data_IF_176173625019
#
_entry.id   IF_176173625019
#
_cell.length_a   1.000
_cell.length_b   1.000
_cell.length_c   1.000
_cell.angle_alpha   90.00
_cell.angle_beta   90.00
_cell.angle_gamma   90.00
#
_symmetry.space_group_name_H-M   'P 1'
#
loop_
_entity.id
_entity.type
_entity.pdbx_description
1 polymer ?
#
# COMPACT_ATOMS: atom_id res chain seq x y z
N UNK A 1 -21.83 1.13 52.88
CA UNK A 1 -22.55 -0.59 53.29
C UNK A 1 -22.52 -1.22 51.97
N UNK A 2 -21.55 -2.00 51.95
CA UNK A 2 -21.82 -4.09 52.72
C UNK A 2 -20.31 -4.35 52.82
N UNK A 3 -20.08 -4.49 53.96
CA UNK A 3 -18.70 -5.43 54.47
C UNK A 3 -18.85 -7.10 53.75
N UNK A 4 -17.61 -7.57 53.98
CA UNK A 4 -17.38 -8.50 53.16
C UNK A 4 -17.85 -9.99 53.19
N UNK A 5 -18.26 -10.84 52.47
CA UNK A 5 -18.69 -12.34 52.53
C UNK A 5 -17.44 -12.86 52.51
N UNK A 6 -17.62 -14.09 54.08
CA UNK A 6 -16.92 -14.57 54.16
C UNK A 6 -16.22 -16.27 54.10
N UNK A 7 -15.22 -16.74 53.24
CA UNK A 7 -14.93 -17.91 52.98
C UNK A 7 -14.98 -18.28 53.99
N UNK A 8 -16.17 -19.38 54.36
CA UNK A 8 -17.12 -20.38 54.91
C UNK A 8 -16.74 -21.50 54.35
N UNK A 9 -14.97 -22.25 54.28
CA UNK A 9 -14.54 -23.25 53.29
C UNK A 9 -13.36 -23.79 54.15
N UNK A 10 -13.20 -24.42 55.18
CA UNK A 10 -11.83 -24.83 55.79
C UNK A 10 -12.50 -26.17 56.62
N UNK A 11 -12.77 -26.80 57.14
CA UNK A 11 -12.98 -28.28 58.00
C UNK A 11 -12.89 -29.58 57.43
N UNK A 12 -13.13 -29.56 55.83
CA UNK A 12 -13.17 -31.02 54.97
C UNK A 12 -11.43 -31.91 54.69
N UNK A 13 -10.69 -31.49 54.80
CA UNK A 13 -9.68 -31.83 54.13
C UNK A 13 -8.60 -32.45 54.99
N UNK A 14 -8.83 -32.45 56.05
CA UNK A 14 -7.47 -33.02 57.07
C UNK A 14 -8.21 -33.99 58.41
N UNK A 15 -9.25 -33.30 58.96
CA UNK A 15 -10.04 -33.72 60.11
C UNK A 15 -10.87 -34.72 59.48
N UNK A 16 -11.86 -35.32 58.58
CA UNK A 16 -12.15 -36.36 57.87
C UNK A 16 -11.77 -37.18 57.73
N UNK A 17 -10.30 -37.52 57.28
CA UNK A 17 -9.62 -38.58 57.14
C UNK A 17 -9.07 -39.11 58.57
N UNK A 18 -8.46 -38.05 59.34
CA UNK A 18 -9.17 -38.77 60.83
C UNK A 18 -10.00 -39.59 61.16
N UNK A 19 -11.05 -38.79 61.42
CA UNK A 19 -12.35 -39.31 61.40
C UNK A 19 -12.82 -40.40 60.94
N UNK A 20 -12.41 -40.71 59.66
CA UNK A 20 -12.66 -42.12 59.26
C UNK A 20 -11.70 -43.13 59.63
N UNK A 21 -10.41 -42.93 59.89
CA UNK A 21 -9.68 -44.15 60.43
C UNK A 21 -10.02 -44.48 61.60
N UNK A 22 -10.28 -43.45 62.48
CA UNK A 22 -10.36 -43.86 63.87
C UNK A 22 -12.09 -44.59 64.18
N UNK A 23 -13.53 -44.32 63.10
CA UNK A 23 -14.14 -45.34 63.10
C UNK A 23 -13.85 -46.47 62.34
N UNK A 24 -13.02 -47.03 61.41
CA UNK A 24 -12.64 -48.22 61.04
C UNK A 24 -11.52 -48.68 62.17
N UNK A 25 -10.55 -48.48 63.46
CA UNK A 25 -9.98 -49.06 63.81
C UNK A 25 -11.03 -48.96 64.87
N UNK A 26 -12.06 -48.32 65.39
CA UNK A 26 -13.27 -48.69 66.66
C UNK A 26 -14.15 -49.31 66.12
N UNK A 27 -14.45 -49.79 64.91
CA UNK A 27 -14.83 -51.08 64.56
C UNK A 27 -14.48 -52.40 64.41
N UNK A 28 -13.24 -52.33 64.27
CA UNK A 28 -12.52 -53.22 64.04
C UNK A 28 -12.56 -53.75 65.73
N UNK A 29 -11.89 -52.75 66.65
CA UNK A 29 -11.90 -53.50 67.95
C UNK A 29 -12.89 -53.44 68.59
N UNK A 30 -13.59 -53.02 68.48
CA UNK A 30 -15.43 -53.63 68.99
C UNK A 30 -16.12 -54.40 68.50
N UNK A 31 -15.51 -54.73 67.12
CA UNK A 31 -16.38 -56.13 66.24
C UNK A 31 -17.85 -55.62 65.42
N UNK A 32 -17.42 -54.56 65.28
CA UNK A 32 -18.71 -53.31 64.13
C UNK A 32 -18.19 -54.04 62.79
N UNK A 33 -18.46 -54.64 61.96
CA UNK A 33 -17.68 -54.66 60.48
C UNK A 33 -18.40 -53.07 59.85
N UNK A 34 -20.06 -53.22 59.89
CA UNK A 34 -20.81 -52.01 59.16
C UNK A 34 -20.42 -50.83 59.88
N UNK A 35 -19.71 -50.14 60.77
CA UNK A 35 -18.65 -48.99 61.33
C UNK A 35 -17.13 -49.32 60.65
N UNK A 36 -16.53 -50.03 60.71
CA UNK A 36 -15.67 -50.19 59.57
C UNK A 36 -15.80 -50.37 58.15
N UNK A 37 -16.56 -50.86 57.35
CA UNK A 37 -17.09 -50.86 56.16
C UNK A 37 -17.40 -49.13 55.80
N UNK A 38 -17.77 -48.51 56.77
CA UNK A 38 -18.90 -47.26 56.54
C UNK A 38 -17.38 -46.03 56.54
N UNK A 39 -16.45 -46.37 57.70
CA UNK A 39 -15.01 -45.36 57.08
C UNK A 39 -14.35 -45.86 55.65
N UNK A 40 -13.68 -46.26 55.23
CA UNK A 40 -13.48 -47.16 54.02
C UNK A 40 -14.44 -46.11 53.23
N UNK A 41 -15.74 -46.23 53.02
CA UNK A 41 -16.49 -45.67 51.76
C UNK A 41 -16.33 -44.14 51.75
N UNK A 42 -16.88 -43.50 53.46
CA UNK A 42 -16.02 -41.90 53.42
C UNK A 42 -14.66 -41.33 53.03
N UNK A 43 -13.55 -42.40 53.48
CA UNK A 43 -12.21 -42.59 53.09
C UNK A 43 -12.14 -42.58 51.24
N UNK A 44 -12.76 -43.44 50.53
CA UNK A 44 -12.98 -43.33 49.00
C UNK A 44 -13.37 -42.49 48.45
N UNK A 45 -14.96 -41.78 49.11
CA UNK A 45 -15.37 -40.81 48.86
C UNK A 45 -14.70 -39.22 48.69
N UNK A 46 -14.14 -39.14 49.91
CA UNK A 46 -13.01 -38.26 49.57
C UNK A 46 -11.42 -38.15 48.74
N UNK A 47 -10.92 -39.48 48.49
CA UNK A 47 -9.90 -39.57 47.38
C UNK A 47 -10.41 -39.57 46.39
N UNK A 48 -11.77 -39.58 45.79
CA UNK A 48 -12.48 -39.74 44.51
C UNK A 48 -12.54 -37.87 44.36
N UNK A 49 -13.24 -37.28 45.74
CA UNK A 49 -13.14 -35.80 45.43
C UNK A 49 -12.17 -35.04 45.34
N UNK A 50 -11.05 -35.80 45.78
CA UNK A 50 -10.08 -35.00 45.84
C UNK A 50 -9.24 -35.26 44.69
N UNK A 51 -9.32 -36.13 43.51
CA UNK A 51 -8.69 -36.82 42.59
C UNK A 51 -9.84 -35.59 41.28
N UNK A 52 -10.69 -35.31 41.51
CA UNK A 52 -11.88 -34.93 40.23
C UNK A 52 -11.89 -33.18 40.97
N UNK A 53 -11.09 -32.83 42.01
CA UNK A 53 -10.51 -31.71 42.07
C UNK A 53 -9.37 -31.25 41.51
N UNK A 54 -8.36 -32.40 41.66
CA UNK A 54 -7.16 -32.14 40.63
C UNK A 54 -7.13 -32.06 39.17
N UNK A 55 -8.12 -32.93 38.54
CA UNK A 55 -8.45 -33.42 37.41
C UNK A 55 -9.60 -32.01 36.71
N UNK A 56 -9.88 -31.61 37.44
CA UNK A 56 -10.65 -30.28 37.20
C UNK A 56 -9.71 -29.18 36.74
N UNK A 57 -8.90 -28.82 38.05
CA UNK A 57 -7.89 -28.02 38.15
C UNK A 57 -7.01 -28.12 37.18
N UNK A 58 -6.02 -28.95 36.87
CA UNK A 58 -5.45 -29.55 35.33
C UNK A 58 -6.42 -29.26 34.26
N UNK A 59 -7.20 -29.84 34.27
CA UNK A 59 -8.08 -29.07 32.38
C UNK A 59 -8.18 -27.69 32.50
N UNK A 60 -8.65 -26.90 33.46
CA UNK A 60 -9.21 -25.81 33.32
C UNK A 60 -7.51 -24.86 33.40
N UNK A 61 -6.29 -25.63 33.55
CA UNK A 61 -5.17 -24.82 33.37
C UNK A 61 -4.83 -25.26 31.75
N UNK A 62 -4.89 -26.43 31.62
CA UNK A 62 -4.57 -26.78 30.09
C UNK A 62 -5.89 -26.23 28.90
N UNK A 63 -6.81 -25.71 29.21
CA UNK A 63 -8.11 -24.96 28.28
C UNK A 63 -7.52 -23.32 28.33
N UNK A 64 -6.87 -22.81 29.67
CA UNK A 64 -7.19 -21.53 29.68
C UNK A 64 -5.14 -20.88 29.31
N UNK A 65 -4.27 -22.05 29.28
CA UNK A 65 -2.99 -22.27 28.06
C UNK A 65 -3.63 -22.30 27.16
N UNK A 66 -4.64 -23.47 25.95
CA UNK A 66 -4.67 -23.45 24.84
C UNK A 66 -5.48 -22.01 24.37
N UNK A 67 -6.30 -21.84 25.05
CA UNK A 67 -6.74 -19.98 24.98
C UNK A 67 -5.89 -18.90 24.53
N UNK A 68 -5.04 -19.16 25.63
CA UNK A 68 -4.16 -17.82 25.10
C UNK A 68 -2.97 -17.95 24.10
N UNK A 69 -2.82 -19.44 23.53
CA UNK A 69 -2.03 -20.22 22.35
C UNK A 69 -3.28 -19.44 20.84
N UNK A 70 -4.08 -19.97 21.38
CA UNK A 70 -5.21 -19.60 20.20
C UNK A 70 -5.35 -18.18 19.93
N UNK A 71 -5.28 -17.02 21.86
CA UNK A 71 -5.34 -15.63 20.94
C UNK A 71 -3.86 -15.78 20.33
N UNK A 72 -3.15 -16.01 20.74
CA UNK A 72 -1.21 -15.43 19.68
C UNK A 72 -1.42 -15.96 18.59
N UNK A 73 -1.61 -16.95 18.31
CA UNK A 73 -2.30 -17.18 16.83
C UNK A 73 -2.74 -16.43 16.15
N UNK A 74 -3.94 -16.06 16.57
CA UNK A 74 -5.24 -15.36 15.90
C UNK A 74 -4.33 -14.09 15.31
N UNK A 75 -2.98 -13.32 16.88
CA UNK A 75 -2.71 -12.21 16.83
C UNK A 75 -1.61 -11.60 15.35
N UNK A 76 -0.91 -12.98 15.71
CA UNK A 76 0.43 -13.09 14.76
C UNK A 76 -0.35 -13.31 13.43
N UNK A 77 -1.07 -14.18 13.02
CA UNK A 77 -2.17 -14.15 11.75
C UNK A 77 -2.48 -12.59 11.05
N UNK A 78 -3.21 -11.76 11.93
CA UNK A 78 -3.65 -10.37 11.95
C UNK A 78 -2.45 -9.58 11.51
N UNK A 79 -1.53 -9.73 12.84
CA UNK A 79 -0.53 -8.98 12.34
C UNK A 79 -0.02 -9.03 10.95
N UNK A 80 0.41 -10.19 10.70
CA UNK A 80 1.03 -10.54 9.22
C UNK A 80 0.10 -9.83 8.02
N UNK A 81 -1.17 -10.40 8.26
CA UNK A 81 -2.07 -9.33 7.27
C UNK A 81 -2.11 -8.27 6.83
N UNK A 82 -2.19 -6.86 8.34
CA UNK A 82 -2.05 -6.06 8.38
C UNK A 82 -0.46 -5.54 7.71
N UNK A 83 0.49 -6.04 8.37
CA UNK A 83 1.66 -5.53 7.15
C UNK A 83 1.73 -5.60 5.88
N UNK A 84 1.18 -6.90 5.29
CA UNK A 84 1.02 -6.76 3.96
C UNK A 84 -0.06 -6.33 3.47
N UNK A 85 -0.90 -5.75 3.99
CA UNK A 85 -1.80 -4.69 3.59
C UNK A 85 -0.91 -2.99 3.56
N UNK A 86 -0.51 -3.21 4.45
CA UNK A 86 0.24 -1.40 4.13
C UNK A 86 1.16 -1.84 3.72
N UNK A 87 2.05 -2.97 2.99
CA UNK A 87 3.07 -2.78 2.40
C UNK A 87 2.72 -2.61 1.26
N UNK A 88 1.30 -3.00 0.40
CA UNK A 88 0.32 -2.78 -0.60
C UNK A 88 0.38 -2.02 -1.03
N UNK A 89 -0.92 -0.85 0.00
CA UNK A 89 -0.74 0.54 0.15
C UNK A 89 0.17 1.42 0.00
N UNK A 90 1.54 1.33 0.72
CA UNK A 90 2.43 1.45 0.38
C UNK A 90 3.52 1.64 -1.01
N UNK A 91 3.22 0.20 -1.72
CA UNK A 91 3.26 0.26 -2.99
C UNK A 91 2.56 0.78 -3.74
N UNK A 92 1.40 0.98 -3.67
CA UNK A 92 0.08 1.18 -4.57
C UNK A 92 0.47 3.20 -4.50
N UNK A 93 0.13 3.59 -3.66
CA UNK A 93 1.37 5.14 -3.15
C UNK A 93 2.58 5.34 -4.11
N UNK A 94 3.65 4.97 -3.96
CA UNK A 94 4.60 4.85 -4.39
C UNK A 94 4.07 5.38 -6.73
N UNK A 95 3.47 3.88 -6.94
CA UNK A 95 3.01 3.78 -8.15
C UNK A 95 2.10 5.16 -8.64
N UNK A 96 1.54 5.63 -7.63
CA UNK A 96 0.56 6.66 -8.22
C UNK A 96 1.01 8.41 -8.27
N UNK A 97 2.65 8.24 -7.13
CA UNK A 97 3.24 9.64 -7.20
C UNK A 97 4.64 9.14 -8.69
N UNK A 98 4.74 7.88 -8.89
CA UNK A 98 5.51 7.94 -10.15
C UNK A 98 4.73 8.25 -11.55
N UNK A 99 3.46 7.94 -11.29
CA UNK A 99 2.13 8.19 -12.67
C UNK A 99 2.19 9.60 -12.46
N UNK A 100 1.97 10.27 -11.72
CA UNK A 100 1.57 11.59 -11.24
C UNK A 100 3.14 12.25 -12.63
N UNK A 101 4.37 12.03 -11.78
CA UNK A 101 5.48 12.53 -11.69
C UNK A 101 5.42 12.61 -13.49
N UNK A 102 5.33 11.06 -14.10
CA UNK A 102 5.63 10.67 -15.77
C UNK A 102 4.47 11.39 -16.51
N UNK A 103 3.68 11.86 -15.92
CA UNK A 103 2.28 12.45 -16.56
C UNK A 103 2.47 14.31 -16.89
N UNK A 104 3.27 14.22 -15.70
CA UNK A 104 3.94 16.01 -15.84
C UNK A 104 5.23 16.53 -16.28
N UNK A 105 5.93 15.28 -16.46
CA UNK A 105 6.98 15.42 -17.47
C UNK A 105 6.79 15.37 -18.66
N UNK A 106 6.01 14.70 -19.21
CA UNK A 106 5.16 14.23 -20.16
C UNK A 106 4.26 15.37 -21.17
N UNK A 107 3.99 15.75 -19.97
CA UNK A 107 2.90 17.24 -20.47
C UNK A 107 3.87 18.35 -20.59
N UNK A 108 4.78 18.28 -19.78
CA UNK A 108 5.79 19.39 -20.02
C UNK A 108 6.60 19.40 -21.54
N UNK A 109 6.95 18.16 -22.11
CA UNK A 109 7.94 17.69 -23.23
C UNK A 109 6.63 17.56 -24.12
N UNK A 110 5.78 17.29 -24.33
CA UNK A 110 4.56 18.04 -25.45
C UNK A 110 4.41 19.61 -25.57
N UNK A 111 4.19 20.08 -24.76
CA UNK A 111 4.46 22.05 -24.47
C UNK A 111 5.71 22.05 -25.35
N UNK A 112 6.92 21.79 -24.53
CA UNK A 112 7.93 22.04 -25.23
C UNK A 112 8.12 21.89 -26.69
N UNK A 113 7.98 20.55 -27.17
CA UNK A 113 7.96 20.03 -28.49
C UNK A 113 7.04 20.60 -29.25
N UNK A 114 5.80 21.65 -29.11
CA UNK A 114 4.90 22.35 -29.59
C UNK A 114 4.95 23.55 -29.58
N UNK A 115 5.78 24.22 -28.46
CA UNK A 115 6.51 25.51 -28.60
C UNK A 115 7.49 25.65 -30.02
N UNK A 116 8.78 24.66 -29.41
CA UNK A 116 9.68 25.13 -30.29
C UNK A 116 9.03 24.32 -31.63
N UNK A 117 8.26 23.74 -32.43
CA UNK A 117 7.54 23.38 -33.98
C UNK A 117 6.97 24.74 -34.06
N UNK A 118 6.34 25.33 -33.35
CA UNK A 118 5.91 26.58 -33.58
C UNK A 118 6.20 27.32 -33.80
N UNK A 119 7.72 27.73 -33.01
CA UNK A 119 8.80 28.79 -33.65
C UNK A 119 9.17 28.49 -34.62
N UNK A 120 9.82 27.18 -34.89
CA UNK A 120 10.35 26.86 -36.45
C UNK A 120 9.32 27.41 -37.41
N UNK A 121 8.51 26.79 -37.46
CA UNK A 121 7.13 27.45 -38.28
C UNK A 121 7.39 28.55 -38.54
N UNK A 122 6.90 29.66 -37.66
CA UNK A 122 7.18 30.88 -38.12
C UNK A 122 8.19 31.26 -38.60
N UNK A 123 9.24 31.29 -37.45
CA UNK A 123 10.82 31.85 -38.55
C UNK A 123 10.79 31.32 -39.99
N UNK A 124 10.26 29.90 -40.22
CA UNK A 124 10.56 29.60 -41.60
C UNK A 124 9.33 30.24 -43.00
N UNK A 125 8.43 30.75 -42.05
CA UNK A 125 7.29 32.09 -42.79
C UNK A 125 8.30 32.94 -42.82
N UNK A 126 8.86 33.80 -41.93
CA UNK A 126 9.25 34.72 -42.32
C UNK A 126 11.06 34.82 -43.46
N UNK A 127 11.22 34.23 -43.04
CA UNK A 127 12.91 32.86 -44.02
C UNK A 127 12.00 33.08 -45.59
N UNK A 128 10.81 32.66 -45.64
CA UNK A 128 10.31 32.71 -47.17
C UNK A 128 9.45 33.67 -47.31
N UNK A 129 9.11 34.68 -46.83
CA UNK A 129 8.40 35.90 -46.72
C UNK A 129 9.55 37.02 -47.24
N UNK A 130 10.64 36.91 -46.61
CA UNK A 130 11.70 37.87 -46.91
C UNK A 130 12.74 37.21 -48.42
N UNK A 131 12.37 36.31 -48.97
CA UNK A 131 13.53 35.60 -49.92
C UNK A 131 12.46 36.04 -50.77
N UNK A 132 10.85 35.59 -50.79
CA UNK A 132 9.69 36.54 -52.01
C UNK A 132 10.05 37.90 -52.32
N UNK A 133 10.41 38.79 -51.17
CA UNK A 133 10.15 40.38 -50.75
C UNK A 133 11.33 40.26 -51.66
N UNK A 134 12.51 39.94 -51.14
CA UNK A 134 14.24 39.98 -52.15
C UNK A 134 13.56 39.63 -53.80
N UNK A 135 13.40 38.36 -53.97
CA UNK A 135 12.73 37.91 -55.36
C UNK A 135 12.13 38.87 -56.26
N UNK A 136 11.19 39.74 -55.93
CA UNK A 136 10.59 40.32 -56.42
C UNK A 136 11.09 41.47 -56.44
N UNK A 137 11.71 42.09 -55.58
CA UNK A 137 12.66 43.68 -55.81
C UNK A 137 13.72 43.25 -56.88
N UNK A 138 14.55 42.56 -57.06
CA UNK A 138 16.05 42.00 -57.93
C UNK A 138 14.41 41.68 -59.36
N UNK A 139 13.68 41.12 -59.56
CA UNK A 139 12.51 40.86 -60.71
C UNK A 139 12.19 42.50 -61.36
N UNK A 140 12.05 43.11 -59.80
CA UNK A 140 11.59 44.72 -60.79
C UNK A 140 12.83 45.43 -61.11
N UNK A 141 14.03 45.25 -60.51
CA UNK A 141 15.10 46.11 -60.92
C UNK A 141 15.80 45.52 -62.35
N UNK A 142 15.58 44.39 -62.38
CA UNK A 142 16.02 43.85 -63.93
C UNK A 142 14.83 43.80 -64.65
N UNK A 143 13.74 44.24 -64.37
CA UNK A 143 12.74 44.58 -65.45
C UNK A 143 13.29 45.79 -66.10
N UNK A 144 13.23 46.89 -65.13
CA UNK A 144 13.94 48.21 -65.22
C UNK A 144 15.01 48.29 -66.55
N UNK A 145 16.15 47.82 -65.50
CA UNK A 145 17.36 47.76 -66.24
C UNK A 145 17.11 47.07 -67.88
N UNK A 146 16.23 46.26 -68.06
CA UNK A 146 15.66 45.76 -69.81
C UNK A 146 15.34 46.59 -70.11
N UNK A 147 14.71 47.39 -69.61
CA UNK A 147 13.45 49.01 -70.37
C UNK A 147 14.82 49.68 -70.66
N UNK A 148 15.68 49.59 -69.59
CA UNK A 148 16.69 50.98 -69.79
C UNK A 148 17.33 50.46 -71.19
N UNK A 149 18.01 49.49 -71.21
CA UNK A 149 18.52 48.99 -72.44
C UNK A 149 18.52 48.57 -73.87
N UNK A 150 17.20 48.77 -73.68
CA UNK A 150 16.29 48.70 -75.09
C UNK A 150 16.08 49.91 -75.63
N UNK A 151 15.55 51.04 -74.58
CA UNK A 151 16.09 52.16 -74.82
C UNK A 151 17.09 52.82 -75.46
N UNK A 152 18.03 52.29 -74.96
CA UNK A 152 19.57 52.79 -75.55
C UNK A 152 19.75 52.09 -76.61
N UNK A 153 19.31 50.94 -77.39
CA UNK A 153 19.47 50.05 -78.35
C UNK A 153 18.85 50.76 -79.61
N UNK A 154 17.64 51.39 -79.10
CA UNK A 154 16.23 52.11 -79.55
C UNK A 154 17.67 53.56 -80.32
N UNK A 155 17.78 53.96 -79.12
CA UNK A 155 18.71 55.36 -79.75
C UNK A 155 19.74 55.13 -80.73
N UNK A 156 20.51 54.04 -80.25
CA UNK A 156 21.87 54.04 -81.04
C UNK A 156 21.64 53.43 -82.22
N UNK A 157 20.53 52.45 -82.66
CA UNK A 157 19.67 52.36 -83.71
C UNK A 157 19.51 53.08 -84.93
N UNK A 158 18.89 54.57 -83.79
CA UNK A 158 17.63 55.29 -84.85
C UNK A 158 19.27 56.79 -84.82
N UNK A 159 20.29 56.23 -83.92
CA UNK A 159 21.75 57.65 -84.62
C UNK A 159 21.83 56.65 -85.50
N UNK A 160 22.77 55.49 -86.09
CA UNK A 160 23.19 54.47 -86.51
C UNK A 160 22.82 55.26 -87.90
N UNK A 161 21.08 54.48 -88.07
CA UNK A 161 20.36 55.26 -89.35
C UNK A 161 20.19 56.61 -89.74
N UNK A 162 20.80 57.66 -88.87
CA UNK A 162 20.89 59.11 -89.26
C UNK A 162 21.70 59.30 -89.69
N UNK A 163 23.26 58.92 -89.56
CA UNK A 163 24.69 58.81 -90.15
C UNK A 163 24.81 58.22 -91.37
N UNK A 164 23.90 56.69 -91.30
CA UNK A 164 23.92 55.96 -92.74
C UNK A 164 22.87 55.61 -93.20
N UNK A 165 21.90 56.91 -94.22
CA UNK A 165 20.90 56.18 -94.71
C UNK A 165 21.05 55.13 -96.05
N UNK A 166 20.49 53.94 -95.69
CA UNK A 166 20.45 53.33 -97.05
C UNK A 166 19.57 53.83 -98.02
N UNK A 167 20.59 53.99 -98.97
CA UNK A 167 19.69 54.19 -100.15
C UNK A 167 18.57 53.08 -100.68
#
# INVERSE_FOLDING_TARGET
MTKPDAPEQVTGGLIGKLTGKAKQAAGNALGDDKLAAEGRLQEAQVETQEEARREAFEAGQREGEAEVDAQRAAAETERQRLEAEKAAKQREDAIERDRIKAEQEAAAEAERLKASAEAGRSAQEQAAETAEERAERERVAAAQEATRLEQEAREAEARANAIDPKE
#
